data_IF_467770307994
#
_entry.id   IF_467770307994
#
_cell.length_a   1.000
_cell.length_b   1.000
_cell.length_c   1.000
_cell.angle_alpha   90.00
_cell.angle_beta   90.00
_cell.angle_gamma   90.00
#
_symmetry.space_group_name_H-M   'P 1'
#
loop_
_entity.id
_entity.type
_entity.pdbx_description
1 polymer ?
#
# COMPACT_ATOMS: atom_id res chain seq x y z
N UNK A 1 5.53 -1.81 -31.34
CA UNK A 1 5.12 -1.93 -29.81
C UNK A 1 5.94 -1.18 -28.65
N UNK A 2 7.86 -1.03 -29.41
CA UNK A 2 8.52 -0.50 -28.21
C UNK A 2 8.07 1.17 -28.44
N UNK A 3 8.23 2.10 -29.69
CA UNK A 3 8.07 3.39 -29.82
C UNK A 3 7.40 3.43 -28.54
N UNK A 4 5.93 3.65 -28.84
CA UNK A 4 4.70 4.24 -27.89
C UNK A 4 4.84 3.30 -26.35
N UNK A 5 5.87 2.88 -25.94
CA UNK A 5 6.43 2.41 -24.96
C UNK A 5 7.29 3.39 -24.07
N UNK A 6 8.60 3.39 -25.04
CA UNK A 6 9.64 4.80 -24.54
C UNK A 6 8.90 6.04 -24.38
N UNK A 7 8.35 6.82 -25.43
CA UNK A 7 7.40 7.67 -25.18
C UNK A 7 6.75 7.74 -23.53
N UNK A 8 6.16 6.71 -23.15
CA UNK A 8 5.51 6.45 -22.09
C UNK A 8 6.71 6.60 -20.96
N UNK A 9 7.29 5.90 -20.85
CA UNK A 9 8.49 5.92 -19.89
C UNK A 9 9.02 6.97 -19.75
N UNK A 10 9.77 7.60 -20.77
CA UNK A 10 10.15 8.80 -20.83
C UNK A 10 9.67 10.02 -20.37
N UNK A 11 8.10 10.10 -20.89
CA UNK A 11 7.05 10.58 -20.01
C UNK A 11 6.70 10.63 -18.59
N UNK A 12 7.16 9.29 -18.08
CA UNK A 12 6.78 8.70 -16.57
C UNK A 12 7.88 9.12 -15.77
N UNK A 13 8.92 9.42 -16.15
CA UNK A 13 9.89 9.24 -15.12
C UNK A 13 11.10 10.67 -15.17
N UNK A 14 10.46 11.46 -16.58
CA UNK A 14 11.35 12.82 -16.37
C UNK A 14 12.46 12.84 -17.19
N UNK A 15 12.79 12.09 -18.10
CA UNK A 15 13.98 11.81 -18.92
C UNK A 15 14.09 10.77 -19.67
N UNK A 16 15.20 11.03 -20.59
CA UNK A 16 15.34 9.61 -21.70
C UNK A 16 16.65 8.95 -21.01
N UNK A 17 17.08 9.62 -20.24
CA UNK A 17 18.66 8.60 -19.28
C UNK A 17 18.11 7.30 -18.70
N UNK A 18 18.27 6.25 -19.12
CA UNK A 18 18.08 5.15 -18.56
C UNK A 18 16.88 4.64 -18.76
N UNK A 19 15.86 5.11 -19.85
CA UNK A 19 14.41 4.67 -20.41
C UNK A 19 14.39 3.61 -21.06
N UNK A 20 15.27 3.17 -21.64
CA UNK A 20 15.67 1.97 -22.39
C UNK A 20 15.44 0.39 -21.19
N UNK A 21 16.42 1.00 -20.11
CA UNK A 21 16.09 -0.11 -18.93
C UNK A 21 15.04 -0.22 -18.17
N UNK A 22 14.53 0.78 -18.28
CA UNK A 22 12.86 0.91 -17.74
C UNK A 22 11.85 0.57 -18.32
N UNK A 23 12.01 0.58 -19.48
CA UNK A 23 11.23 -0.01 -20.90
C UNK A 23 11.42 -1.35 -20.47
N UNK A 24 12.51 -2.37 -20.66
CA UNK A 24 13.06 -3.54 -19.96
C UNK A 24 12.43 -4.12 -18.70
N UNK A 25 12.67 -3.42 -17.66
CA UNK A 25 11.82 -3.50 -16.63
C UNK A 25 10.61 -3.85 -16.61
N UNK A 26 9.96 -3.07 -16.80
CA UNK A 26 8.75 -2.97 -17.12
C UNK A 26 8.08 -3.92 -18.06
N UNK A 27 8.59 -4.19 -19.36
CA UNK A 27 8.09 -5.43 -20.08
C UNK A 27 8.34 -6.50 -19.58
N UNK A 28 9.24 -7.00 -18.97
CA UNK A 28 9.40 -8.17 -17.84
C UNK A 28 8.45 -8.24 -16.89
N UNK A 29 8.51 -7.34 -15.92
CA UNK A 29 7.41 -7.07 -15.08
C UNK A 29 6.04 -7.45 -15.71
N UNK A 30 5.77 -6.57 -17.16
CA UNK A 30 3.78 -7.02 -17.62
C UNK A 30 3.92 -8.21 -17.98
N UNK A 31 5.38 -9.21 -18.45
CA UNK A 31 5.18 -10.26 -19.29
C UNK A 31 4.93 -11.82 -18.08
N UNK A 32 5.86 -11.60 -17.23
CA UNK A 32 5.42 -12.01 -15.58
C UNK A 32 4.27 -11.93 -14.78
N UNK A 33 3.79 -10.65 -15.14
CA UNK A 33 1.99 -10.48 -14.23
C UNK A 33 1.42 -11.03 -15.73
N UNK A 34 1.29 -11.66 -16.66
CA UNK A 34 0.46 -11.35 -17.32
C UNK A 34 -0.20 -10.09 -17.96
N UNK A 35 0.55 -9.39 -17.70
CA UNK A 35 0.10 -7.29 -18.36
C UNK A 35 -0.11 -6.88 -19.41
N UNK A 36 -0.14 -6.00 -19.86
CA UNK A 36 0.40 -5.15 -21.08
C UNK A 36 1.54 -3.79 -19.81
N UNK A 37 2.45 -3.73 -21.00
CA UNK A 37 3.98 -2.97 -20.68
C UNK A 37 2.86 -1.66 -19.96
N UNK A 38 1.97 -1.29 -21.12
CA UNK A 38 1.02 0.02 -20.18
C UNK A 38 0.56 -0.13 -18.98
N UNK A 39 0.24 -1.42 -18.43
CA UNK A 39 -0.61 -1.37 -17.00
C UNK A 39 0.95 -1.46 -16.31
N UNK A 40 2.15 -2.13 -16.35
CA UNK A 40 3.67 -1.77 -15.51
C UNK A 40 3.61 -0.99 -15.69
N UNK A 41 3.71 0.12 -16.54
CA UNK A 41 3.99 1.28 -16.46
C UNK A 41 3.62 2.07 -15.48
N UNK A 42 2.11 1.99 -15.51
CA UNK A 42 1.12 3.01 -14.78
C UNK A 42 1.17 2.06 -13.31
N UNK A 43 1.43 1.46 -13.43
CA UNK A 43 1.97 1.10 -11.74
C UNK A 43 2.94 1.19 -11.29
N UNK A 44 4.27 1.12 -11.87
CA UNK A 44 5.72 1.37 -11.11
C UNK A 44 5.58 3.12 -11.61
N UNK A 45 4.76 3.71 -12.26
CA UNK A 45 5.36 5.09 -12.45
C UNK A 45 4.49 5.67 -11.06
N UNK A 46 3.58 5.50 -10.75
CA UNK A 46 2.15 5.48 -10.15
C UNK A 46 3.39 5.66 -8.18
N UNK A 47 3.56 4.18 -8.34
CA UNK A 47 4.14 4.18 -7.02
C UNK A 47 5.76 4.89 -6.66
N UNK A 48 6.22 4.49 -7.69
CA UNK A 48 8.25 5.41 -7.89
C UNK A 48 7.52 6.77 -7.64
N UNK A 49 6.80 7.68 -8.20
CA UNK A 49 6.47 8.88 -8.12
C UNK A 49 5.94 9.18 -6.67
N UNK A 50 4.81 8.68 -6.34
CA UNK A 50 4.13 8.91 -4.90
C UNK A 50 5.79 8.64 -4.17
N UNK A 51 6.43 7.84 -4.02
CA UNK A 51 7.59 7.28 -2.99
C UNK A 51 9.11 8.82 -3.22
N UNK A 52 8.99 8.99 -4.12
CA UNK A 52 9.86 10.33 -4.60
C UNK A 52 11.34 9.72 -5.25
N UNK A 53 11.00 7.95 -5.80
CA UNK A 53 12.32 7.55 -6.33
C UNK A 53 12.36 6.72 -7.28
N UNK A 54 12.37 7.21 -8.82
CA UNK A 54 12.14 6.83 -10.15
C UNK A 54 13.42 6.32 -10.46
N UNK A 55 14.01 5.44 -9.95
CA UNK A 55 15.25 5.18 -10.78
C UNK A 55 14.69 3.43 -11.18
N UNK A 56 16.15 3.07 -11.98
CA UNK A 56 15.64 1.89 -12.72
C UNK A 56 15.29 0.88 -11.52
N UNK A 57 16.08 0.56 -10.19
CA UNK A 57 16.52 -0.26 -9.08
C UNK A 57 14.66 0.23 -8.40
N UNK A 58 14.42 1.59 -8.20
CA UNK A 58 12.96 1.69 -7.60
C UNK A 58 11.60 0.96 -8.39
N UNK A 59 12.05 1.32 -9.75
CA UNK A 59 11.30 0.47 -10.95
C UNK A 59 11.14 -0.34 -10.73
N UNK A 60 12.32 -1.45 -10.56
CA UNK A 60 12.83 -3.20 -10.52
C UNK A 60 11.87 -3.32 -9.32
N UNK A 61 12.32 -2.76 -7.95
CA UNK A 61 11.83 -3.43 -6.76
C UNK A 61 10.31 -3.25 -7.09
N UNK A 62 9.62 -1.93 -7.23
CA UNK A 62 8.10 -2.22 -7.55
C UNK A 62 7.56 -3.24 -8.28
N UNK A 63 8.19 -3.05 -9.01
CA UNK A 63 7.49 -4.28 -10.27
C UNK A 63 7.95 -6.25 -9.67
N UNK A 64 8.86 -6.12 -8.55
CA UNK A 64 8.95 -7.52 -7.90
C UNK A 64 7.88 -7.65 -6.98
N UNK A 65 7.73 -6.68 -6.28
CA UNK A 65 6.64 -6.51 -5.30
C UNK A 65 5.08 -6.46 -5.62
N UNK A 66 5.27 -6.16 -6.82
CA UNK A 66 3.72 -6.48 -7.60
C UNK A 66 3.96 -7.89 -8.54
N UNK A 67 4.66 -8.32 -8.65
CA UNK A 67 4.46 -9.52 -8.99
C UNK A 67 4.35 -10.95 -7.82
N UNK A 68 5.38 -10.45 -6.98
CA UNK A 68 4.82 -11.12 -5.69
C UNK A 68 3.82 -10.99 -5.17
N UNK A 69 3.03 -9.70 -5.16
CA UNK A 69 1.42 -9.45 -4.33
C UNK A 69 0.51 -10.34 -5.33
N UNK A 70 0.09 -10.52 -6.70
CA UNK A 70 -0.17 -10.86 -7.50
C UNK A 70 -0.15 -12.57 -7.00
N UNK A 71 0.62 -13.10 -6.61
CA UNK A 71 1.22 -14.32 -6.21
C UNK A 71 0.47 -14.82 -5.58
N UNK A 72 0.26 -14.14 -4.13
CA UNK A 72 0.24 -14.27 -3.16
C UNK A 72 -1.48 -13.96 -2.62
N UNK A 73 -1.53 -13.07 -3.90
CA UNK A 73 -2.99 -12.05 -3.44
C UNK A 73 -4.35 -12.77 -4.13
N UNK A 74 -5.64 -12.23 -4.38
CA UNK A 74 -6.34 -12.06 -5.37
C UNK A 74 -6.62 -11.03 -6.04
N UNK A 75 -5.46 -10.69 -6.93
CA UNK A 75 -5.86 -9.37 -7.65
C UNK A 75 -4.68 -9.45 -9.00
N UNK A 76 -4.56 -8.51 -9.57
CA UNK A 76 -3.71 -8.53 -10.98
C UNK A 76 -2.72 -7.54 -10.67
N UNK A 77 -2.34 -6.96 -12.24
CA UNK A 77 -1.20 -5.64 -12.31
C UNK A 77 -2.39 -4.70 -12.68
N UNK A 78 -3.15 -4.95 -13.41
CA UNK A 78 -4.22 -3.78 -14.03
C UNK A 78 -4.70 -3.39 -13.24
N UNK A 79 -5.51 -4.30 -12.15
CA UNK A 79 -6.12 -4.13 -11.04
C UNK A 79 -5.40 -3.33 -9.57
N UNK A 80 -3.93 -3.18 -9.29
CA UNK A 80 -3.00 -3.27 -8.65
C UNK A 80 -2.67 -1.55 -9.46
N UNK A 81 -2.53 -1.20 -10.70
CA UNK A 81 -2.18 -0.05 -11.06
C UNK A 81 -3.35 0.93 -11.34
N UNK A 82 -4.32 0.51 -11.30
CA UNK A 82 -5.70 1.46 -11.39
C UNK A 82 -5.98 1.96 -9.73
N UNK A 83 -5.48 1.26 -8.69
CA UNK A 83 -5.75 0.71 -6.94
C UNK A 83 -4.83 1.81 -6.08
N UNK A 84 -3.73 1.23 -6.52
CA UNK A 84 -2.13 1.77 -6.06
C UNK A 84 -1.79 3.64 -6.19
N UNK A 85 -2.86 4.33 -6.92
CA UNK A 85 -2.88 6.02 -7.25
C UNK A 85 -4.07 6.42 -5.90
N UNK A 86 -5.06 5.61 -5.56
CA UNK A 86 -5.64 6.53 -4.40
C UNK A 86 -4.96 5.97 -3.08
N UNK A 87 -4.03 5.29 -2.90
CA UNK A 87 -3.62 5.03 -1.54
C UNK A 87 -1.96 5.01 -1.21
N UNK A 88 -1.25 5.54 -2.69
CA UNK A 88 0.45 5.65 -2.06
C UNK A 88 0.84 6.83 -2.30
N UNK A 89 -0.15 7.82 -2.19
CA UNK A 89 0.54 9.51 -1.74
C UNK A 89 0.53 9.64 0.01
N UNK A 90 -0.79 9.08 0.29
CA UNK A 90 -1.14 9.09 1.76
C UNK A 90 -0.08 7.90 2.40
N UNK A 91 0.06 7.00 1.93
CA UNK A 91 0.93 6.16 2.56
C UNK A 91 2.30 6.39 2.74
N UNK A 92 3.09 6.76 1.55
CA UNK A 92 4.26 7.89 1.49
C UNK A 92 4.36 8.76 2.35
N UNK A 93 3.22 9.96 2.66
CA UNK A 93 3.28 11.07 3.61
C UNK A 93 3.73 10.43 4.69
N UNK A 94 3.10 9.13 5.53
CA UNK A 94 2.95 8.66 6.64
C UNK A 94 4.10 7.82 6.64
N UNK A 95 4.91 7.70 6.12
CA UNK A 95 6.07 6.77 6.13
C UNK A 95 6.05 5.16 6.14
N UNK A 96 4.99 4.93 5.65
CA UNK A 96 4.89 3.63 5.42
C UNK A 96 5.24 3.14 4.20
N UNK A 97 6.25 2.39 4.49
CA UNK A 97 7.09 1.55 3.40
C UNK A 97 6.63 0.32 2.29
N UNK A 98 7.05 0.81 1.25
CA UNK A 98 6.17 -0.07 -0.46
C UNK A 98 6.28 -1.65 0.28
N UNK A 99 6.81 -1.81 0.54
CA UNK A 99 6.50 -3.13 0.99
C UNK A 99 5.82 -3.69 2.07
N UNK A 100 5.49 -2.69 3.15
CA UNK A 100 4.15 -2.84 3.96
C UNK A 100 2.51 -2.80 3.06
N UNK A 101 2.52 -1.62 1.77
CA UNK A 101 1.82 -1.48 0.94
C UNK A 101 1.30 -3.09 0.18
N UNK A 102 2.30 -3.09 -0.47
CA UNK A 102 2.30 -4.36 -1.21
C UNK A 102 1.41 -5.80 -0.11
N UNK A 103 2.44 -6.01 1.20
CA UNK A 103 2.01 -6.97 1.82
C UNK A 103 0.64 -6.60 2.21
N UNK A 104 -0.29 -5.49 2.39
CA UNK A 104 -1.46 -5.25 2.79
C UNK A 104 -2.21 -5.56 1.61
N UNK A 105 -2.20 -5.38 0.52
CA UNK A 105 -2.49 -6.05 -0.89
C UNK A 105 -2.57 -6.82 -1.31
N UNK A 106 -1.39 -7.59 -0.89
CA UNK A 106 -1.48 -9.43 -0.88
C UNK A 106 -2.17 -10.08 0.09
N UNK A 107 -2.27 -9.48 1.15
CA UNK A 107 -3.15 -10.38 1.97
C UNK A 107 -4.47 -9.98 2.39
N UNK A 108 -5.39 -9.07 2.06
CA UNK A 108 -6.51 -8.08 2.28
C UNK A 108 -7.02 -8.46 0.91
N UNK A 109 -6.52 -8.59 -0.58
CA UNK A 109 -7.26 -8.92 -1.69
C UNK A 109 -8.16 -10.22 -1.53
N UNK A 110 -9.71 -10.64 -1.68
CA UNK A 110 -10.05 -11.86 -1.53
C UNK A 110 -10.27 -12.05 -0.31
N UNK A 111 -10.13 -11.44 0.73
CA UNK A 111 -10.42 -11.30 1.58
C UNK A 111 -11.16 -10.49 2.10
N UNK A 112 -11.07 -9.11 2.17
CA UNK A 112 -11.62 -8.01 2.09
C UNK A 112 -12.37 -7.46 1.15
N UNK A 113 -12.44 -7.48 0.05
CA UNK A 113 -12.80 -7.01 -1.20
C UNK A 113 -11.54 -6.86 -2.29
N UNK A 114 -12.18 -6.59 -3.21
CA UNK A 114 -11.02 -6.69 -4.41
C UNK A 114 -9.35 -5.15 -4.68
N UNK A 115 -9.15 -4.99 -5.22
CA UNK A 115 -7.85 -4.57 -5.26
C UNK A 115 -8.02 -3.04 -4.82
N UNK A 116 -9.26 -2.50 -5.51
CA UNK A 116 -9.62 -1.00 -5.15
C UNK A 116 -10.35 -1.14 -4.11
N UNK A 117 -11.09 -2.05 -3.46
CA UNK A 117 -11.92 -1.98 -2.21
C UNK A 117 -10.66 -1.90 -1.05
N UNK A 118 -9.64 -2.84 -1.35
CA UNK A 118 -8.62 -2.64 -0.18
C UNK A 118 -7.87 -1.43 0.07
N UNK A 119 -8.00 -1.01 -1.21
CA UNK A 119 -7.06 0.37 -1.29
C UNK A 119 -8.05 1.79 -0.53
N UNK A 120 -8.93 1.50 -1.13
CA UNK A 120 -9.94 2.31 0.10
C UNK A 120 -10.07 2.40 1.42
N UNK A 121 -10.10 1.08 1.53
CA UNK A 121 -10.06 0.43 3.33
C UNK A 121 -8.63 1.28 3.78
N UNK A 122 -7.54 0.79 3.26
CA UNK A 122 -6.37 1.20 4.07
C UNK A 122 -6.15 3.12 3.63
N UNK A 123 -6.66 3.44 2.88
CA UNK A 123 -7.14 4.75 2.94
C UNK A 123 -7.75 5.05 4.16
N UNK A 124 -8.69 4.58 4.19
CA UNK A 124 -9.64 4.94 5.93
C UNK A 124 -8.61 4.69 6.77
N UNK A 125 -8.09 3.69 6.97
CA UNK A 125 -6.80 3.38 8.34
C UNK A 125 -6.04 4.52 8.43
N UNK A 126 -5.32 4.94 7.19
CA UNK A 126 -4.02 5.72 7.40
C UNK A 126 -4.71 7.09 7.90
N UNK A 127 -6.36 7.22 7.45
CA UNK A 127 -6.69 8.87 7.41
C UNK A 127 -7.41 8.93 8.89
N UNK A 128 -7.81 7.90 9.44
CA UNK A 128 -7.84 7.68 10.89
C UNK A 128 -6.48 7.83 11.71
N UNK A 129 -5.71 7.78 11.21
CA UNK A 129 -4.37 7.84 12.04
C UNK A 129 -4.02 9.14 11.46
N UNK A 130 -3.80 10.14 10.48
CA UNK A 130 -3.72 11.22 10.10
C UNK A 130 -4.28 12.35 10.79
N UNK A 131 -5.94 12.31 10.67
CA UNK A 131 -6.65 13.11 11.30
C UNK A 131 -7.46 12.19 12.41
N UNK A 132 -6.71 12.38 13.50
CA UNK A 132 -7.74 10.79 14.49
C UNK A 132 -8.57 11.93 15.18
N UNK A 133 -9.63 11.02 15.91
CA UNK A 133 -10.31 11.24 16.61
C UNK A 133 -10.04 11.20 18.45
N UNK A 134 -10.86 11.82 18.84
CA UNK A 134 -10.44 12.15 20.56
C UNK A 134 -10.08 10.72 20.86
N UNK A 135 -10.19 9.96 21.00
CA UNK A 135 -10.40 8.78 21.35
C UNK A 135 -8.89 8.19 20.95
N UNK A 136 -8.78 8.43 19.46
CA UNK A 136 -7.48 7.54 18.83
C UNK A 136 -6.38 8.40 19.20
N UNK A 137 -6.83 10.04 19.46
CA UNK A 137 -6.03 10.98 19.95
C UNK A 137 -4.95 10.36 20.89
N UNK A 138 -6.67 10.21 22.40
CA UNK A 138 -5.66 9.89 23.56
C UNK A 138 -4.74 8.35 23.58
N UNK A 139 -4.96 7.77 23.02
CA UNK A 139 -4.50 6.57 22.45
C UNK A 139 -3.03 6.29 22.13
N UNK A 140 -3.01 7.33 20.89
CA UNK A 140 -1.40 7.67 20.08
C UNK A 140 -0.67 8.11 21.71
N UNK A 141 -1.43 9.25 22.14
CA UNK A 141 -0.38 9.67 23.53
C UNK A 141 -0.28 8.77 24.51
N UNK A 142 -1.08 7.67 25.21
CA UNK A 142 -0.96 7.24 26.18
C UNK A 142 -0.43 6.02 25.66
N UNK A 143 -0.01 5.80 24.77
CA UNK A 143 1.04 4.91 24.24
C UNK A 143 2.87 5.73 23.89
N UNK A 144 2.58 6.33 24.05
CA UNK A 144 3.82 7.24 24.03
C UNK A 144 4.42 8.12 22.79
N UNK A 145 3.25 8.23 22.07
CA UNK A 145 3.55 8.62 20.60
C UNK A 145 3.10 9.97 20.32
N UNK A 146 3.81 10.84 19.94
CA UNK A 146 3.34 12.50 18.96
C UNK A 146 1.89 12.47 18.43
N UNK A 147 2.31 12.23 17.48
CA UNK A 147 1.11 11.67 16.23
C UNK A 147 1.23 9.67 15.69
N UNK A 148 -0.04 9.59 15.15
CA UNK A 148 -0.38 8.44 14.25
C UNK A 148 1.03 8.40 13.38
N UNK A 149 1.13 9.51 12.50
CA UNK A 149 2.32 9.16 11.62
C UNK A 149 3.39 8.76 12.51
N UNK A 150 4.03 9.24 13.52
CA UNK A 150 5.42 8.76 14.27
C UNK A 150 4.84 7.35 15.04
N UNK A 151 3.71 7.45 15.36
CA UNK A 151 3.29 5.49 15.77
C UNK A 151 3.38 4.38 14.68
N UNK A 152 3.06 4.76 12.98
CA UNK A 152 3.31 4.12 12.24
C UNK A 152 4.77 4.12 11.29
N UNK A 153 5.64 5.00 11.95
CA UNK A 153 6.92 4.91 11.21
C UNK A 153 8.19 4.03 12.59
N UNK A 154 7.56 4.41 13.76
CA UNK A 154 7.86 3.32 15.09
C UNK A 154 7.61 1.83 15.04
N UNK A 155 6.42 1.86 14.14
CA UNK A 155 5.88 0.11 15.16
C UNK A 155 5.75 -0.50 13.63
N UNK A 156 5.33 0.13 12.43
CA UNK A 156 5.43 -0.17 11.31
C UNK A 156 3.75 -0.04 11.00
N UNK A 157 2.98 -0.16 10.03
CA UNK A 157 1.66 -0.33 9.99
C UNK A 157 0.78 -1.75 10.80
N UNK A 158 1.21 -2.79 10.82
CA UNK A 158 0.76 -4.00 10.96
C UNK A 158 1.13 -3.68 12.67
N UNK A 159 1.88 -3.21 13.01
CA UNK A 159 1.98 -2.61 14.83
C UNK A 159 0.54 -1.93 15.36
N UNK A 160 1.00 -0.59 14.52
CA UNK A 160 0.28 0.12 14.59
C UNK A 160 -1.30 -0.24 14.94
N UNK A 161 -1.79 -1.01 13.62
CA UNK A 161 -2.96 -1.51 13.78
C UNK A 161 -3.60 -2.74 14.76
N UNK A 162 -2.49 -3.42 14.96
CA UNK A 162 -2.30 -4.52 16.11
C UNK A 162 -2.83 -3.54 17.56
N UNK A 163 -2.32 -2.24 18.12
CA UNK A 163 -2.30 -1.53 18.73
C UNK A 163 -3.51 -1.28 18.97
N UNK A 164 -3.83 -0.55 17.97
CA UNK A 164 -5.39 -0.13 17.64
C UNK A 164 -6.43 -1.09 18.41
N UNK A 165 -6.53 -1.93 17.63
CA UNK A 165 -7.36 -3.10 17.74
C UNK A 165 -7.61 -3.49 18.79
N UNK A 166 -6.20 -3.99 19.51
CA UNK A 166 -5.94 -4.53 21.20
C UNK A 166 -6.40 -3.36 22.12
N UNK A 167 -6.22 -2.15 22.28
CA UNK A 167 -6.40 -1.16 22.83
C UNK A 167 -8.40 -0.97 22.88
N UNK A 168 -8.88 -0.94 21.66
CA UNK A 168 -10.34 -1.16 21.42
C UNK A 168 -10.94 -2.39 22.28
N UNK A 169 -10.31 -3.56 21.92
CA UNK A 169 -10.91 -4.80 22.87
C UNK A 169 -10.48 -4.75 24.41
N UNK A 170 -9.92 -4.59 24.83
CA UNK A 170 -9.05 -3.81 25.79
C UNK A 170 -9.85 -2.97 26.91
N UNK A 171 -10.49 -2.00 26.54
CA UNK A 171 -11.38 -0.88 26.93
C UNK A 171 -12.68 -1.76 26.66
N UNK A 172 -13.03 -2.79 25.90
CA UNK A 172 -14.62 -2.85 26.06
C UNK A 172 -15.38 -1.75 24.69
N UNK A 173 -14.40 -0.79 24.13
CA UNK A 173 -15.06 0.32 23.11
C UNK A 173 -15.24 -0.25 21.89
N UNK A 174 -16.64 -0.02 21.35
CA UNK A 174 -16.25 0.11 19.35
C UNK A 174 -14.93 0.04 18.99
N UNK A 175 -14.57 -0.34 17.58
CA UNK A 175 -13.74 0.43 16.85
C UNK A 175 -13.77 1.19 16.11
N UNK A 176 -15.06 1.89 16.14
CA UNK A 176 -15.73 2.62 15.42
C UNK A 176 -15.54 4.28 16.35
N UNK A 177 -15.02 3.94 17.45
CA UNK A 177 -14.11 5.16 18.44
C UNK A 177 -12.83 5.64 17.65
N UNK A 178 -12.06 4.80 17.51
CA UNK A 178 -10.77 4.96 17.01
C UNK A 178 -10.70 5.17 15.11
N UNK A 179 -11.65 4.26 14.94
CA UNK A 179 -11.38 4.39 13.34
C UNK A 179 -13.10 4.63 13.07
N UNK A 180 -12.88 6.28 12.31
CA UNK A 180 -14.45 6.39 12.09
C UNK A 180 -15.14 5.58 10.95
N UNK A 181 -14.24 5.36 10.36
CA UNK A 181 -15.30 4.53 8.50
C UNK A 181 -15.24 3.05 8.84
N UNK A 182 -16.41 2.44 8.53
CA UNK A 182 -16.52 1.31 8.22
C UNK A 182 -15.35 0.56 6.97
N UNK A 183 -15.00 0.96 6.71
CA UNK A 183 -13.61 0.62 5.63
C UNK A 183 -12.30 0.39 6.25
N UNK A 184 -12.24 1.20 7.19
CA UNK A 184 -11.00 1.30 8.04
C UNK A 184 -10.90 0.07 9.04
N UNK A 185 -12.13 -0.08 9.78
CA UNK A 185 -12.37 -1.24 10.92
C UNK A 185 -12.61 -2.48 9.91
N UNK A 186 -13.16 -2.95 8.79
CA UNK A 186 -13.14 -3.83 8.28
C UNK A 186 -11.59 -4.58 8.11
N UNK A 187 -10.37 -3.25 7.24
CA UNK A 187 -9.37 -3.85 6.91
C UNK A 187 -8.19 -4.12 8.36
N UNK A 188 -8.15 -3.22 9.20
CA UNK A 188 -7.91 -3.57 10.83
C UNK A 188 -8.24 -4.63 11.18
N UNK A 189 -9.81 -4.74 11.07
CA UNK A 189 -9.93 -6.22 11.84
C UNK A 189 -9.57 -7.74 10.99
N UNK A 190 -9.19 -7.35 9.81
CA UNK A 190 -8.78 -8.23 9.28
C UNK A 190 -6.75 -9.04 9.19
N UNK A 191 -6.18 -7.55 9.64
CA UNK A 191 -5.23 -7.70 9.92
C UNK A 191 -4.45 -8.14 11.16
N UNK A 192 -5.84 -7.48 12.03
CA UNK A 192 -5.48 -7.43 13.17
C UNK A 192 -5.44 -8.82 13.73
N UNK A 193 -6.48 -9.66 13.23
CA UNK A 193 -7.20 -10.71 13.81
C UNK A 193 -6.69 -12.01 12.92
N UNK A 194 -7.87 -12.77 11.97
CA UNK A 194 -7.44 -14.15 11.44
C UNK A 194 -6.29 -13.81 10.29
N UNK A 195 -5.89 -12.39 10.14
CA UNK A 195 -4.87 -12.39 8.65
C UNK A 195 -3.36 -11.95 8.96
N UNK A 196 -3.56 -11.72 10.30
CA UNK A 196 -2.12 -11.21 11.35
C UNK A 196 -0.81 -12.13 10.42
N UNK A 197 -1.12 -13.55 10.93
CA UNK A 197 0.16 -13.90 10.65
C UNK A 197 0.55 -14.23 9.13
N UNK A 198 -0.53 -13.82 8.52
CA UNK A 198 -0.52 -14.24 6.61
C UNK A 198 0.18 -12.55 6.16
N UNK A 199 -0.29 -11.73 7.16
CA UNK A 199 0.21 -10.35 6.67
C UNK A 199 1.98 -10.31 6.82
N UNK A 200 2.46 -11.02 8.02
CA UNK A 200 3.64 -10.89 8.72
C UNK A 200 4.70 -11.57 7.83
N UNK A 201 3.80 -12.56 7.10
CA UNK A 201 4.23 -13.69 6.22
C UNK A 201 4.86 -13.10 4.73
N UNK A 202 3.71 -11.76 4.64
CA UNK A 202 4.32 -11.67 3.40
C UNK A 202 4.53 -10.14 3.31
N UNK A 203 4.97 -9.82 4.43
CA UNK A 203 6.11 -8.35 4.74
C UNK A 203 7.27 -8.93 4.07
#
# INVERSE_FOLDING_TARGET
RWAGGLDQVVSACGGSHGAAKLLENNANGASAGRATTTDAINLTSAVTRGYGDTSATAVQKVSDLAFVTVQLGQTTFPELANSMGLVVPLASSMGVEMEQLFAVMATATGVTGGASEVATQLRGVLQSLLAPTGEMTELIKSLGFESGTAMVQQLGLQGTIQQVVAAAEASGAPLQKYMGSIEAQTLALALAGPQADSYAQKL
#
